data_IF_201830965522
#
_entry.id   IF_201830965522
#
_cell.length_a   1.000
_cell.length_b   1.000
_cell.length_c   1.000
_cell.angle_alpha   90.00
_cell.angle_beta   90.00
_cell.angle_gamma   90.00
#
_symmetry.space_group_name_H-M   'P 1'
#
loop_
_entity.id
_entity.type
_entity.pdbx_description
1 polymer ?
#
# COMPACT_ATOMS: atom_id res chain seq x y z
N UNK A 1 -4.63 6.06 16.29
CA UNK A 1 -3.36 5.66 17.17
C UNK A 1 -2.93 4.17 16.42
N UNK A 2 -2.28 3.78 16.05
CA UNK A 2 -1.04 2.32 15.30
C UNK A 2 -1.01 1.52 16.38
N UNK A 3 -0.41 2.09 17.86
CA UNK A 3 -0.19 1.21 18.89
C UNK A 3 1.57 1.12 18.34
N UNK A 4 2.33 1.29 17.13
CA UNK A 4 3.03 0.77 16.44
C UNK A 4 4.40 2.34 16.81
N UNK A 5 5.64 1.63 17.21
CA UNK A 5 6.22 3.02 17.66
C UNK A 5 6.88 3.36 16.32
N UNK A 6 7.16 4.91 15.82
CA UNK A 6 7.91 5.69 14.71
C UNK A 6 9.07 4.43 14.23
N UNK A 7 9.66 4.34 15.18
CA UNK A 7 11.20 4.13 14.93
C UNK A 7 10.96 2.52 14.43
N UNK A 8 10.55 2.05 14.51
CA UNK A 8 10.00 0.56 14.53
C UNK A 8 9.00 0.49 13.24
N UNK A 9 8.41 1.46 12.74
CA UNK A 9 7.72 1.02 11.86
C UNK A 9 7.59 1.07 10.25
N UNK A 10 7.69 -0.33 9.67
CA UNK A 10 7.59 -0.55 7.92
C UNK A 10 6.10 -0.18 7.27
N UNK A 11 6.19 0.65 6.73
CA UNK A 11 5.33 1.08 5.54
C UNK A 11 5.63 -0.14 4.48
N UNK A 12 4.10 -1.08 4.19
CA UNK A 12 3.70 -1.69 3.22
C UNK A 12 2.69 -1.13 2.13
N UNK A 13 2.22 -1.43 0.77
CA UNK A 13 1.60 -1.02 0.04
C UNK A 13 0.92 -2.51 -0.69
N UNK A 14 0.21 -2.35 -0.71
CA UNK A 14 -0.67 -3.78 -1.04
C UNK A 14 -1.02 -3.48 -2.97
N UNK A 15 -0.14 -4.30 -3.34
CA UNK A 15 -0.51 -4.33 -5.01
C UNK A 15 -1.45 -4.81 -5.90
N UNK A 16 -2.11 -4.44 -6.56
CA UNK A 16 -3.45 -5.00 -7.22
C UNK A 16 -3.08 -5.47 -8.44
N UNK A 17 -2.81 -6.78 -8.89
CA UNK A 17 -2.64 -7.00 -10.46
C UNK A 17 -3.50 -7.37 -10.98
N UNK A 18 -4.07 -6.89 -12.59
CA UNK A 18 -4.95 -6.73 -13.09
C UNK A 18 -4.58 -7.75 -14.66
N UNK A 19 -5.11 -8.46 -15.86
CA UNK A 19 -4.86 -8.53 -16.53
C UNK A 19 -5.20 -7.08 -17.78
N UNK A 20 -4.55 -6.52 -18.56
CA UNK A 20 -4.69 -5.34 -19.42
C UNK A 20 -5.49 -5.39 -20.10
N UNK A 21 -6.22 -4.38 -20.65
CA UNK A 21 -7.51 -4.52 -21.34
C UNK A 21 -7.15 -4.51 -22.94
N UNK A 22 -6.18 -4.76 -23.72
CA UNK A 22 -5.64 -5.19 -24.92
C UNK A 22 -5.87 -6.93 -24.60
N UNK A 23 -5.14 -7.71 -23.52
CA UNK A 23 -4.72 -9.11 -23.44
C UNK A 23 -3.82 -9.25 -23.49
N UNK A 24 -2.29 -8.15 -23.52
CA UNK A 24 -1.21 -7.79 -23.76
C UNK A 24 -0.28 -7.26 -22.44
N UNK A 25 0.29 -8.26 -21.67
CA UNK A 25 0.55 -7.95 -20.54
C UNK A 25 -0.38 -7.76 -19.16
N UNK A 26 0.37 -7.02 -18.23
CA UNK A 26 -0.40 -7.21 -16.65
C UNK A 26 -0.48 -5.39 -16.27
N UNK A 27 -1.45 -4.76 -15.58
CA UNK A 27 -1.52 -3.77 -15.08
C UNK A 27 -1.53 -3.82 -13.92
N UNK A 28 -0.39 -3.29 -12.95
CA UNK A 28 -0.15 -3.01 -11.67
C UNK A 28 -0.66 -1.89 -11.26
N UNK A 29 -1.29 -1.59 -9.58
CA UNK A 29 -1.73 -0.39 -9.17
C UNK A 29 -1.26 -0.67 -7.74
N UNK A 30 -1.24 0.38 -6.73
CA UNK A 30 -1.11 0.47 -5.84
C UNK A 30 -2.52 1.18 -5.13
N UNK A 31 -2.76 0.80 -3.91
CA UNK A 31 -3.04 2.22 -3.01
C UNK A 31 -2.64 2.39 -1.82
N UNK A 32 -2.33 3.99 -2.30
CA UNK A 32 -1.42 4.66 -1.05
C UNK A 32 -2.27 5.32 -0.16
N UNK A 33 -3.60 5.02 -0.11
CA UNK A 33 -4.27 5.85 0.87
C UNK A 33 -4.54 4.37 1.97
N UNK A 34 -4.30 3.53 2.32
CA UNK A 34 -4.60 2.48 2.91
C UNK A 34 -2.94 1.07 3.16
N UNK A 35 -2.24 2.17 3.46
CA UNK A 35 -0.80 1.34 4.21
C UNK A 35 -0.60 0.33 5.27
N UNK A 36 -0.15 -1.03 4.80
CA UNK A 36 0.06 -1.49 5.77
C UNK A 36 1.00 -0.93 6.53
N UNK A 37 0.95 -0.43 8.14
CA UNK A 37 1.99 -0.08 9.35
C UNK A 37 2.44 -1.33 10.20
N UNK A 38 3.48 -2.02 9.93
CA UNK A 38 4.24 -3.17 10.31
C UNK A 38 5.12 -2.40 11.86
N UNK A 39 4.47 -3.26 12.48
CA UNK A 39 6.18 -3.83 13.71
C UNK A 39 6.57 -5.54 13.40
N UNK A 40 7.71 -5.74 12.94
CA UNK A 40 7.69 -6.84 12.81
C UNK A 40 8.81 -7.21 14.21
N UNK A 41 8.98 -6.63 15.12
CA UNK A 41 9.81 -7.12 16.03
C UNK A 41 8.23 -7.73 17.46
N UNK A 42 7.42 -6.28 17.14
CA UNK A 42 6.10 -7.00 18.08
C UNK A 42 5.03 -7.96 17.79
N UNK A 43 5.63 -8.51 16.01
CA UNK A 43 4.16 -9.04 15.26
C UNK A 43 3.31 -8.40 15.24
N UNK A 44 2.99 -7.04 15.05
CA UNK A 44 1.70 -6.40 14.72
C UNK A 44 1.55 -5.42 13.64
N UNK A 45 0.69 -5.68 13.06
CA UNK A 45 0.53 -5.13 11.79
C UNK A 45 -1.26 -4.16 11.50
N UNK A 46 -1.35 -3.41 11.16
CA UNK A 46 -2.24 -2.28 10.73
C UNK A 46 -2.59 -2.05 9.67
N UNK A 47 -3.73 -2.37 8.83
CA UNK A 47 -4.03 -1.39 7.86
C UNK A 47 -4.57 -0.17 8.30
N UNK A 48 -3.93 1.15 7.74
CA UNK A 48 -4.62 2.43 8.53
C UNK A 48 -4.71 3.19 7.68
N UNK A 49 -6.23 3.86 6.92
CA UNK A 49 -6.34 4.80 6.10
C UNK A 49 -6.24 5.86 6.50
N UNK A 50 -5.25 6.89 5.47
CA UNK A 50 -4.84 8.18 5.54
C UNK A 50 -6.40 9.07 5.25
N UNK A 51 -6.49 10.03 6.07
CA UNK A 51 -7.95 11.46 5.74
C UNK A 51 -7.08 11.89 5.01
N UNK A 52 -5.99 12.03 4.20
CA UNK A 52 -5.49 13.29 2.92
C UNK A 52 -5.89 12.15 1.88
N UNK A 53 -6.50 13.24 1.02
CA UNK A 53 -7.09 12.94 -0.55
C UNK A 53 -6.21 13.24 -1.09
N UNK A 54 -5.00 13.73 -1.10
CA UNK A 54 -3.88 13.68 -1.82
C UNK A 54 -3.39 12.13 -2.52
N UNK A 55 -3.71 11.03 -1.71
CA UNK A 55 -2.98 9.73 -1.86
C UNK A 55 -4.39 8.80 -2.60
N UNK A 56 -3.62 8.74 -4.54
CA UNK A 56 -4.73 7.62 -4.57
C UNK A 56 -5.02 6.13 -4.09
N UNK A 57 -6.25 6.11 -3.90
CA UNK A 57 -6.68 4.65 -4.09
C UNK A 57 -5.78 3.86 -5.13
N UNK A 58 -6.14 4.45 -6.40
CA UNK A 58 -5.22 3.40 -7.37
C UNK A 58 -4.12 4.51 -7.64
N UNK A 59 -3.26 4.19 -7.38
CA UNK A 59 -1.08 5.08 -8.41
C UNK A 59 -1.09 3.73 -9.37
N UNK A 60 -1.19 3.68 -10.43
CA UNK A 60 -0.61 3.38 -11.36
C UNK A 60 1.07 2.84 -10.83
N UNK A 61 1.28 1.35 -10.54
CA UNK A 61 2.82 1.04 -10.98
C UNK A 61 3.49 0.76 -12.12
N UNK A 62 4.04 1.70 -12.50
CA UNK A 62 4.91 1.83 -13.64
C UNK A 62 6.20 1.22 -13.05
N UNK A 63 7.12 0.40 -14.38
CA UNK A 63 8.39 -0.19 -14.22
C UNK A 63 8.52 1.79 -14.19
N UNK A 64 9.29 2.09 -13.86
CA UNK A 64 10.39 3.08 -13.47
C UNK A 64 11.89 2.76 -14.72
#
# INVERSE_FOLDING_TARGET
>A
MTGIARARASFLLIVTIRANETGEGIGMSVNLRAPIVLDSEQRIARQHVLSNGDYPVRQDLRAV
#
